data_IF_822084554120
#
_entry.id   IF_822084554120
#
_cell.length_a   1.000
_cell.length_b   1.000
_cell.length_c   1.000
_cell.angle_alpha   90.00
_cell.angle_beta   90.00
_cell.angle_gamma   90.00
#
_symmetry.space_group_name_H-M   'P 1'
#
loop_
_entity.id
_entity.type
_entity.pdbx_description
1 polymer ?
#
# COMPACT_ATOMS: atom_id res chain seq x y z
N UNK A 1 -13.12 40.45 64.60
CA UNK A 1 -13.59 40.20 62.92
C UNK A 1 -13.00 41.09 61.98
N UNK A 2 -12.00 41.32 62.33
CA UNK A 2 -11.06 42.06 61.27
C UNK A 2 -10.27 41.20 60.56
N UNK A 3 -9.74 39.24 60.14
CA UNK A 3 -9.22 38.50 59.84
C UNK A 3 -9.99 37.63 58.60
N UNK A 4 -11.14 37.12 59.15
CA UNK A 4 -11.81 36.66 58.67
C UNK A 4 -12.56 37.61 56.63
N UNK A 5 -12.25 38.13 57.02
CA UNK A 5 -12.64 39.17 55.81
C UNK A 5 -11.13 39.38 54.48
N UNK A 6 -10.30 39.41 55.38
CA UNK A 6 -8.91 39.29 54.15
C UNK A 6 -8.88 38.17 53.51
N UNK A 7 -9.12 36.86 54.28
CA UNK A 7 -9.15 35.61 53.39
C UNK A 7 -10.01 35.86 52.37
N UNK A 8 -11.20 36.31 52.64
CA UNK A 8 -12.36 35.73 51.38
C UNK A 8 -12.04 36.77 50.08
N UNK A 9 -11.39 37.52 50.27
CA UNK A 9 -10.64 38.77 48.95
C UNK A 9 -9.43 37.69 48.32
N UNK A 10 -8.88 36.83 48.69
CA UNK A 10 -7.69 36.65 48.23
C UNK A 10 -8.11 35.38 47.21
N UNK A 11 -9.18 34.31 47.64
CA UNK A 11 -10.22 33.43 46.99
C UNK A 11 -10.54 33.87 46.08
N UNK A 12 -11.01 34.88 46.06
CA UNK A 12 -12.33 35.80 44.79
C UNK A 12 -11.21 36.01 43.81
N UNK A 13 -9.93 36.34 44.00
CA UNK A 13 -8.81 36.58 42.88
C UNK A 13 -8.52 35.57 42.10
N UNK A 14 -8.22 34.27 42.30
CA UNK A 14 -7.34 33.21 41.86
C UNK A 14 -8.25 32.74 40.53
N UNK A 15 -9.77 32.92 40.84
CA UNK A 15 -11.01 32.09 39.88
C UNK A 15 -11.08 33.51 38.72
N UNK A 16 -10.61 34.81 38.60
CA UNK A 16 -10.26 35.44 37.19
C UNK A 16 -9.43 35.51 36.82
N UNK A 17 -8.59 34.69 36.93
CA UNK A 17 -6.77 34.53 36.03
C UNK A 17 -7.32 33.72 34.77
N UNK A 18 -7.98 32.71 35.39
CA UNK A 18 -8.29 31.62 34.60
C UNK A 18 -9.33 31.94 32.83
N UNK A 19 -10.27 32.91 33.50
CA UNK A 19 -11.34 33.34 32.29
C UNK A 19 -10.46 33.41 31.32
N UNK A 20 -9.23 34.53 31.48
CA UNK A 20 -8.80 35.31 30.52
C UNK A 20 -7.52 34.51 29.82
N UNK A 21 -6.73 33.37 29.98
CA UNK A 21 -5.88 32.41 29.63
C UNK A 21 -6.64 32.38 28.18
N UNK A 22 -7.50 31.42 28.47
CA UNK A 22 -8.76 30.93 27.22
C UNK A 22 -8.81 31.80 25.61
N UNK A 23 -9.22 32.98 26.07
CA UNK A 23 -9.35 33.91 25.56
C UNK A 23 -8.26 34.83 24.64
N UNK A 24 -6.76 34.63 25.25
CA UNK A 24 -5.87 35.32 25.09
C UNK A 24 -5.19 34.50 23.46
N UNK A 25 -4.75 35.29 22.23
CA UNK A 25 -4.63 34.72 21.37
C UNK A 25 -3.42 34.15 21.17
N UNK A 26 -2.67 33.79 22.22
CA UNK A 26 -1.79 33.30 22.46
C UNK A 26 -1.94 31.47 22.76
N UNK A 27 -3.05 31.40 23.56
CA UNK A 27 -3.58 30.48 23.70
C UNK A 27 -4.50 29.80 22.15
N UNK A 28 -5.42 30.43 21.50
CA UNK A 28 -6.41 30.11 20.05
C UNK A 28 -4.92 29.74 19.17
N UNK A 29 -3.72 30.60 19.50
CA UNK A 29 -2.54 29.98 18.51
C UNK A 29 -1.99 28.40 18.91
N UNK A 30 -2.07 28.48 19.91
CA UNK A 30 -1.66 26.77 20.51
C UNK A 30 -2.24 25.84 20.59
N UNK A 31 -3.78 25.85 20.94
CA UNK A 31 -4.53 24.99 20.00
C UNK A 31 -4.75 25.07 18.54
N UNK A 32 -4.72 25.60 17.99
CA UNK A 32 -5.41 25.50 16.49
C UNK A 32 -3.53 24.85 15.77
N UNK A 33 -2.12 24.95 16.63
CA UNK A 33 -1.49 24.59 16.28
C UNK A 33 -1.41 22.86 16.79
N UNK A 34 -1.57 22.54 17.69
CA UNK A 34 -1.94 21.34 18.66
C UNK A 34 -2.94 20.19 17.24
N UNK A 35 -4.15 21.22 16.73
CA UNK A 35 -5.27 20.66 15.81
C UNK A 35 -4.82 20.28 14.71
N UNK A 36 -3.59 21.60 14.18
CA UNK A 36 -2.83 21.30 13.10
C UNK A 36 -2.27 19.84 13.07
N UNK A 37 -1.28 20.06 13.85
CA UNK A 37 -0.09 18.91 14.27
C UNK A 37 -1.13 17.48 14.52
N UNK A 38 -2.39 17.66 15.37
CA UNK A 38 -2.85 16.34 15.69
C UNK A 38 -3.77 15.55 13.41
N UNK A 39 -3.92 16.78 12.99
CA UNK A 39 -4.21 16.70 11.72
C UNK A 39 -3.46 16.05 10.70
N UNK A 40 -2.32 15.90 10.96
CA UNK A 40 -0.69 15.71 10.07
C UNK A 40 -0.76 14.49 10.88
N UNK A 41 -0.83 14.04 11.72
CA UNK A 41 -0.13 12.52 12.25
C UNK A 41 -1.63 11.45 11.84
N UNK A 42 -2.71 12.13 11.93
CA UNK A 42 -3.76 11.19 11.70
C UNK A 42 -3.64 11.14 9.81
N UNK A 43 -3.38 12.27 9.16
CA UNK A 43 -3.13 11.92 7.74
C UNK A 43 -1.63 10.88 7.66
N UNK A 44 -0.58 10.85 8.52
CA UNK A 44 0.38 10.16 8.59
C UNK A 44 0.13 8.94 8.61
N UNK A 45 -0.83 8.52 9.70
CA UNK A 45 -0.63 7.21 10.13
C UNK A 45 -1.85 6.87 9.05
N UNK A 46 -2.67 7.47 8.47
CA UNK A 46 -3.62 6.39 7.58
C UNK A 46 -3.26 6.15 6.33
N UNK A 47 -1.69 7.12 5.73
CA UNK A 47 -1.00 7.07 4.69
C UNK A 47 0.18 5.95 5.20
N UNK A 48 0.14 5.93 5.72
CA UNK A 48 1.41 4.40 6.73
C UNK A 48 0.43 3.05 6.72
N UNK A 49 -0.83 3.41 6.86
CA UNK A 49 -1.58 2.14 6.86
C UNK A 49 -1.64 1.14 5.75
N UNK A 50 -2.12 2.60 4.80
CA UNK A 50 -2.69 2.20 3.04
C UNK A 50 -1.27 1.86 2.50
N UNK A 51 0.09 2.24 2.98
CA UNK A 51 1.59 1.64 2.35
C UNK A 51 1.66 0.45 2.89
N UNK A 52 1.18 -0.31 4.13
CA UNK A 52 1.54 -1.72 4.35
C UNK A 52 0.56 -2.59 3.61
N UNK A 53 -0.71 -1.67 3.41
CA UNK A 53 -2.01 -2.71 2.76
C UNK A 53 -1.67 -3.07 1.15
N UNK A 54 -1.23 -1.72 0.38
CA UNK A 54 -0.49 -2.16 -0.81
C UNK A 54 0.65 -2.83 -0.92
N UNK A 55 1.57 -2.97 -0.26
CA UNK A 55 2.72 -3.82 0.07
C UNK A 55 2.32 -5.33 -0.02
N UNK A 56 1.35 -5.67 1.06
CA UNK A 56 0.98 -6.74 0.97
C UNK A 56 -0.11 -7.57 0.08
N UNK A 57 -0.49 -6.78 -0.57
CA UNK A 57 -1.36 -6.78 -1.71
C UNK A 57 -0.52 -7.54 -3.08
N UNK A 58 0.73 -6.60 -3.18
CA UNK A 58 1.87 -6.51 -4.19
C UNK A 58 2.22 -8.34 -3.54
N UNK A 59 2.97 -8.26 -2.34
CA UNK A 59 3.40 -9.61 -2.14
C UNK A 59 2.70 -11.05 -2.50
N UNK A 60 1.47 -10.30 -1.98
CA UNK A 60 0.74 -11.71 -2.06
C UNK A 60 0.26 -11.88 -3.72
N UNK A 61 -0.18 -10.92 -4.21
CA UNK A 61 0.21 -11.37 -6.10
C UNK A 61 1.46 -11.55 -6.65
N UNK A 62 2.37 -11.55 -5.94
CA UNK A 62 3.41 -12.20 -6.84
C UNK A 62 3.91 -13.74 -5.98
N UNK A 63 3.16 -13.89 -5.08
CA UNK A 63 2.82 -15.45 -4.81
C UNK A 63 1.56 -16.20 -5.64
N UNK A 64 0.71 -15.64 -6.04
CA UNK A 64 0.03 -16.14 -6.67
C UNK A 64 0.31 -16.10 -8.30
N UNK A 65 1.12 -15.08 -8.85
CA UNK A 65 1.76 -15.44 -10.23
C UNK A 65 2.61 -16.36 -10.18
N UNK A 66 3.52 -16.69 -9.31
CA UNK A 66 4.30 -17.91 -9.16
C UNK A 66 4.17 -19.20 -8.56
N UNK A 67 2.81 -19.27 -7.96
CA UNK A 67 2.11 -20.44 -7.90
C UNK A 67 1.51 -21.48 -9.07
N UNK A 68 1.00 -20.41 -9.97
CA UNK A 68 -0.26 -20.19 -11.42
C UNK A 68 0.99 -20.23 -11.93
N UNK A 69 2.26 -20.25 -12.13
CA UNK A 69 3.41 -20.17 -12.61
C UNK A 69 3.69 -21.69 -13.04
N UNK A 70 3.85 -22.14 -11.16
CA UNK A 70 4.71 -23.43 -11.12
C UNK A 70 4.13 -24.20 -11.49
N UNK A 71 2.38 -24.56 -11.47
CA UNK A 71 1.45 -25.11 -11.59
C UNK A 71 1.09 -25.25 -13.16
N UNK A 72 1.23 -24.36 -13.37
CA UNK A 72 1.21 -24.57 -15.64
C UNK A 72 2.88 -25.03 -16.13
N UNK A 73 3.59 -25.24 -15.56
CA UNK A 73 4.67 -25.47 -15.69
C UNK A 73 4.99 -27.13 -15.48
N UNK A 74 4.21 -27.94 -14.30
CA UNK A 74 3.63 -28.45 -14.49
C UNK A 74 3.13 -29.54 -15.26
N UNK A 75 1.68 -28.92 -15.44
CA UNK A 75 1.09 -29.03 -16.49
C UNK A 75 1.54 -29.56 -18.27
N UNK A 76 2.63 -28.55 -17.89
CA UNK A 76 2.99 -28.42 -19.49
C UNK A 76 3.94 -29.32 -19.84
N UNK A 77 4.72 -29.78 -18.73
CA UNK A 77 5.54 -31.20 -18.82
C UNK A 77 4.51 -32.49 -19.39
N UNK A 78 3.94 -32.25 -18.97
CA UNK A 78 2.60 -33.41 -19.08
C UNK A 78 1.86 -33.71 -20.48
N UNK A 79 2.45 -32.86 -21.48
CA UNK A 79 0.89 -32.20 -22.21
C UNK A 79 1.41 -33.44 -23.51
N UNK A 80 2.78 -34.18 -23.66
CA UNK A 80 2.85 -34.78 -25.08
C UNK A 80 2.09 -36.16 -24.70
N UNK A 81 1.17 -36.13 -26.16
CA UNK A 81 -0.10 -36.83 -25.48
C UNK A 81 -0.95 -36.65 -24.89
N UNK A 82 -1.55 -35.57 -24.06
CA UNK A 82 -2.58 -35.12 -23.10
C UNK A 82 -4.24 -34.86 -24.11
N UNK A 83 -4.69 -35.22 -23.15
CA UNK A 83 -6.46 -34.90 -23.86
C UNK A 83 -6.47 -33.27 -23.42
N UNK A 84 -7.27 -32.73 -24.58
CA UNK A 84 -7.71 -31.58 -24.92
C UNK A 84 -7.88 -29.89 -23.48
N UNK A 85 -8.59 -31.07 -22.46
CA UNK A 85 -8.76 -30.55 -21.36
C UNK A 85 -7.25 -29.33 -20.36
N UNK A 86 -6.20 -30.78 -20.47
CA UNK A 86 -5.00 -29.90 -20.44
C UNK A 86 -4.67 -28.58 -20.74
N UNK A 87 -4.60 -28.93 -22.34
CA UNK A 87 -4.19 -27.24 -22.89
C UNK A 87 -5.18 -26.28 -22.50
N UNK A 88 -6.43 -26.36 -22.09
CA UNK A 88 -7.44 -25.42 -21.80
C UNK A 88 -7.15 -24.96 -20.29
N UNK A 89 -6.94 -25.83 -19.27
CA UNK A 89 -6.39 -25.80 -18.03
C UNK A 89 -4.89 -24.71 -18.26
N UNK A 90 -3.68 -24.75 -19.32
CA UNK A 90 -2.66 -24.68 -19.15
C UNK A 90 -2.90 -22.71 -19.64
N UNK A 91 -4.00 -22.70 -20.50
CA UNK A 91 -4.59 -21.43 -21.24
C UNK A 91 -5.49 -20.65 -20.38
N UNK A 92 -5.82 -21.10 -19.11
CA UNK A 92 -6.43 -20.76 -18.14
C UNK A 92 -5.68 -19.90 -17.31
N UNK A 93 -4.18 -20.55 -17.01
CA UNK A 93 -3.71 -20.64 -15.85
C UNK A 93 -2.51 -19.20 -16.32
N UNK A 94 -2.07 -19.26 -17.69
CA UNK A 94 -1.14 -17.84 -18.39
C UNK A 94 -2.14 -16.67 -18.16
N UNK A 95 -3.82 -17.04 -18.72
CA UNK A 95 -4.70 -15.98 -18.43
C UNK A 95 -4.64 -15.51 -17.06
N UNK A 96 -4.81 -16.92 -16.35
CA UNK A 96 -5.01 -15.55 -14.91
C UNK A 96 -3.19 -14.96 -14.75
N UNK A 97 -2.26 -15.44 -14.41
CA UNK A 97 -0.85 -15.10 -14.58
C UNK A 97 -0.70 -13.65 -15.25
N UNK A 98 -1.13 -13.23 -16.41
CA UNK A 98 -1.18 -12.11 -17.26
C UNK A 98 -1.79 -11.11 -16.88
N UNK A 99 -3.26 -11.37 -16.03
CA UNK A 99 -4.45 -10.55 -15.05
C UNK A 99 -3.50 -10.16 -13.70
N UNK A 100 -2.72 -11.18 -13.02
CA UNK A 100 -1.93 -10.88 -12.06
C UNK A 100 -1.20 -10.31 -11.77
N UNK A 101 -0.03 -10.23 -12.94
CA UNK A 101 0.97 -9.30 -13.54
C UNK A 101 0.28 -7.52 -13.68
N UNK A 102 -0.46 -7.84 -14.28
CA UNK A 102 -1.21 -6.08 -14.15
C UNK A 102 -1.89 -5.52 -13.43
N UNK A 103 -2.60 -6.69 -12.90
CA UNK A 103 -2.61 -5.72 -11.01
C UNK A 103 -1.50 -5.40 -10.07
N UNK A 104 -0.74 -6.31 -10.19
CA UNK A 104 0.53 -6.00 -9.55
C UNK A 104 1.19 -4.31 -9.92
N UNK A 105 1.45 -4.43 -11.54
CA UNK A 105 2.04 -3.27 -11.68
C UNK A 105 1.42 -2.24 -11.51
N UNK A 106 0.05 -2.02 -11.48
CA UNK A 106 -1.03 -1.03 -10.94
C UNK A 106 -1.13 -0.64 -9.77
N UNK A 107 -0.83 -1.85 -8.23
CA UNK A 107 -0.10 -1.49 -7.39
C UNK A 107 1.04 -1.04 -7.33
N UNK A 108 1.67 -1.58 -7.97
CA UNK A 108 3.38 -0.97 -8.02
C UNK A 108 3.71 0.22 -8.24
N UNK A 109 2.55 1.14 -9.03
CA UNK A 109 2.58 2.39 -9.57
C UNK A 109 1.39 3.42 -8.32
N UNK A 110 0.60 2.63 -7.87
CA UNK A 110 -0.31 2.89 -6.73
C UNK A 110 0.69 3.78 -5.24
N UNK A 111 1.57 2.61 -4.98
CA UNK A 111 2.61 2.84 -3.84
C UNK A 111 3.47 3.61 -3.81
N UNK A 112 3.97 4.07 -5.98
CA UNK A 112 5.05 5.16 -5.99
C UNK A 112 4.02 6.45 -5.86
N UNK A 113 3.02 6.62 -6.14
CA UNK A 113 2.49 7.52 -5.99
C UNK A 113 1.90 8.12 -4.77
N UNK A 114 1.72 7.20 -4.03
CA UNK A 114 1.92 7.15 -2.61
C UNK A 114 3.37 7.37 -1.68
N UNK A 115 3.93 6.92 -1.86
CA UNK A 115 5.39 7.51 -2.10
C UNK A 115 5.76 9.24 -2.40
N UNK A 116 5.35 9.26 -3.35
CA UNK A 116 5.46 10.69 -4.14
C UNK A 116 4.85 12.20 -2.86
N UNK A 117 3.24 11.59 -3.05
CA UNK A 117 2.52 12.76 -2.59
C UNK A 117 3.63 12.65 -0.58
N UNK A 118 4.03 11.66 -0.14
CA UNK A 118 4.65 12.54 1.28
C UNK A 118 5.63 13.02 1.77
N UNK A 119 6.20 13.51 0.52
CA UNK A 119 6.96 14.92 0.71
C UNK A 119 8.24 14.55 0.74
N UNK A 120 8.47 13.39 2.19
CA UNK A 120 9.76 12.85 2.98
C UNK A 120 10.15 11.94 1.60
N UNK A 121 11.22 11.46 1.13
CA UNK A 121 12.46 11.13 0.80
C UNK A 121 12.70 9.67 1.16
N UNK A 122 11.79 9.05 1.45
CA UNK A 122 11.76 7.82 2.47
C UNK A 122 12.61 6.84 1.22
N UNK A 123 14.02 6.89 1.52
CA UNK A 123 15.45 5.60 0.88
C UNK A 123 14.70 4.52 0.82
N UNK A 124 14.85 3.92 1.98
CA UNK A 124 13.70 2.46 2.07
C UNK A 124 12.26 2.11 1.27
N UNK A 125 11.65 2.93 1.47
CA UNK A 125 10.20 2.77 0.04
C UNK A 125 10.71 2.91 -1.15
N UNK A 126 11.19 3.92 -1.44
CA UNK A 126 11.84 3.96 -3.02
C UNK A 126 12.59 3.07 -3.76
N UNK A 127 13.87 2.11 -2.49
CA UNK A 127 14.30 1.00 -3.12
C UNK A 127 13.53 -0.05 -2.96
N UNK A 128 12.50 -0.20 -1.96
CA UNK A 128 11.33 -1.23 -2.19
C UNK A 128 10.56 -1.19 -3.42
N UNK A 129 10.36 0.22 -3.87
CA UNK A 129 9.45 0.33 -4.96
C UNK A 129 10.30 -0.34 -5.95
N UNK A 130 11.61 0.19 -5.92
CA UNK A 130 12.54 -0.40 -7.21
C UNK A 130 12.61 -1.91 -7.20
N UNK A 131 12.84 -2.38 -6.48
CA UNK A 131 12.51 -3.83 -6.14
C UNK A 131 11.81 -4.86 -6.50
N UNK A 132 10.70 -4.05 -6.73
CA UNK A 132 9.39 -4.68 -6.50
C UNK A 132 9.14 -4.58 -7.99
N UNK A 133 9.59 -3.46 -8.45
CA UNK A 133 9.71 -3.25 -10.44
C UNK A 133 10.18 -3.85 -11.01
N UNK A 134 11.67 -4.24 -10.19
CA UNK A 134 12.88 -5.40 -10.99
C UNK A 134 11.92 -6.25 -11.01
N UNK A 135 11.74 -7.03 -9.98
CA UNK A 135 11.08 -8.55 -9.76
C UNK A 135 9.55 -8.61 -10.61
N UNK A 136 8.93 -7.56 -11.07
CA UNK A 136 7.90 -7.52 -12.11
C UNK A 136 8.45 -7.89 -13.67
N UNK A 137 9.65 -7.12 -13.61
CA UNK A 137 10.09 -7.34 -14.74
C UNK A 137 10.54 -8.26 -15.55
N UNK A 138 11.42 -9.20 -14.45
CA UNK A 138 11.50 -10.41 -14.65
C UNK A 138 10.63 -11.30 -14.72
N UNK A 139 9.13 -10.82 -13.50
CA UNK A 139 8.55 -12.28 -13.87
C UNK A 139 7.60 -12.07 -16.14
N UNK A 140 7.61 -10.62 -16.23
CA UNK A 140 7.41 -10.57 -17.64
C UNK A 140 8.04 -10.97 -18.58
N UNK A 141 9.10 -10.66 -18.34
CA UNK A 141 9.85 -11.75 -19.17
C UNK A 141 9.81 -13.28 -19.39
N UNK A 142 9.68 -13.86 -18.28
CA UNK A 142 9.57 -15.16 -18.05
C UNK A 142 8.24 -15.63 -18.41
N UNK A 143 7.15 -14.79 -18.21
CA UNK A 143 6.16 -15.16 -18.70
C UNK A 143 5.84 -15.16 -20.14
N UNK A 144 6.57 -14.35 -21.08
CA UNK A 144 6.76 -13.65 -22.55
C UNK A 144 7.36 -15.23 -22.78
N UNK A 145 8.45 -16.03 -22.60
CA UNK A 145 9.11 -16.73 -22.49
C UNK A 145 8.13 -18.11 -22.90
N UNK A 146 7.31 -18.43 -21.51
CA UNK A 146 6.31 -19.40 -21.19
C UNK A 146 5.09 -19.44 -22.40
N UNK A 147 4.89 -17.82 -22.83
CA UNK A 147 3.74 -17.68 -23.86
C UNK A 147 4.19 -17.86 -25.26
N UNK A 148 4.96 -17.91 -25.87
CA UNK A 148 6.41 -18.64 -26.60
C UNK A 148 6.30 -19.90 -26.91
N UNK A 149 6.57 -20.71 -25.55
CA UNK A 149 6.89 -22.17 -25.75
C UNK A 149 5.29 -23.01 -25.80
N UNK A 150 4.27 -21.92 -25.21
CA UNK A 150 3.12 -22.35 -25.19
C UNK A 150 2.52 -22.24 -26.55
N UNK A 151 3.09 -21.62 -27.44
CA UNK A 151 2.36 -21.16 -29.47
C UNK A 151 3.23 -22.40 -29.55
N UNK A 152 4.43 -22.83 -29.56
CA UNK A 152 5.29 -23.98 -30.60
C UNK A 152 4.43 -25.19 -30.04
N UNK A 153 3.66 -25.55 -28.72
CA UNK A 153 3.27 -26.62 -28.33
C UNK A 153 1.53 -26.25 -28.76
N UNK A 154 1.06 -25.42 -30.08
CA UNK A 154 -0.16 -25.28 -30.45
C UNK A 154 -1.32 -24.78 -29.06
N UNK A 155 -1.10 -24.58 -28.27
CA UNK A 155 -1.59 -23.93 -27.19
C UNK A 155 -2.06 -22.22 -27.04
N UNK A 156 -3.07 -22.32 -27.71
CA UNK A 156 -3.58 -20.26 -28.13
C UNK A 156 -4.26 -19.85 -26.84
N UNK A 157 -4.00 -19.12 -26.60
CA UNK A 157 -4.33 -18.25 -25.20
C UNK A 157 -4.94 -17.07 -26.38
N UNK A 158 -6.14 -17.03 -26.03
CA UNK A 158 -7.26 -15.74 -26.84
C UNK A 158 -6.44 -15.17 -25.56
N UNK A 159 -6.03 -13.74 -26.40
CA UNK A 159 -5.63 -12.72 -26.00
C UNK A 159 -6.46 -11.95 -24.72
N UNK A 160 -6.67 -11.29 -23.89
CA UNK A 160 -7.29 -10.32 -23.14
C UNK A 160 -7.37 -8.51 -24.23
#
# INVERSE_FOLDING_TARGET
>A
MKTIKFFTIITALVLVTSSCVENSGKYKAAIAERDSLAQVNMALDSSYNQTLDILNDIEQGFAEINQQESEMKVNLKGVEGAKINKRAVIAAQMTAIKEGIEKNKAKIAELRQLAAKNGKANNVLSATIKRLQAQMDEKDAQIQTLQSELNQKNITINEL
#
